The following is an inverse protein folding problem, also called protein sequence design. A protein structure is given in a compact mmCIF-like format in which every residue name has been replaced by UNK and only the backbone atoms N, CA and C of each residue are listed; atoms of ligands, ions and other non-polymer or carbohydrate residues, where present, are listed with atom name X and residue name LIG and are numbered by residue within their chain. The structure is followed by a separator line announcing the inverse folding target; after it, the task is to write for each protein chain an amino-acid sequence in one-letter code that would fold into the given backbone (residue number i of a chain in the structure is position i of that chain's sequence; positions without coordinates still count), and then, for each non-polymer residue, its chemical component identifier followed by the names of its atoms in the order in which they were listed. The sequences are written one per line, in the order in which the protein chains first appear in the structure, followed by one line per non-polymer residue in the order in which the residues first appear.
data_IF_612904611378
#
_entry.id   IF_612904611378
#
_cell.length_a   1.000
_cell.length_b   1.000
_cell.length_c   1.000
_cell.angle_alpha   90.00
_cell.angle_beta   90.00
_cell.angle_gamma   90.00
#
_symmetry.space_group_name_H-M   'P 1'
#
loop_
_entity.id
_entity.type
_entity.pdbx_description
1 polymer ?
#
# COMPACT_ATOMS: atom_id res chain seq x y z
N UNK A 1 -38.73 -23.99 15.73
CA UNK A 1 -37.34 -23.64 16.63
C UNK A 1 -36.85 -22.88 15.47
N UNK A 2 -35.87 -21.52 15.27
CA UNK A 2 -36.87 -20.02 15.69
C UNK A 2 -36.17 -19.58 15.23
N UNK A 3 -36.95 -18.76 14.22
CA UNK A 3 -36.58 -17.32 13.17
C UNK A 3 -36.05 -16.34 14.21
N UNK A 4 -36.68 -16.29 15.37
CA UNK A 4 -35.64 -14.74 16.46
C UNK A 4 -34.29 -15.60 16.93
N UNK A 5 -34.36 -16.91 16.74
CA UNK A 5 -32.80 -17.65 17.25
C UNK A 5 -31.80 -17.65 16.78
N UNK A 6 -32.84 -17.19 14.98
CA UNK A 6 -31.40 -17.39 14.01
C UNK A 6 -31.01 -15.90 13.76
N UNK A 7 -32.24 -14.77 13.52
CA UNK A 7 -32.18 -13.51 14.42
C UNK A 7 -30.82 -13.08 14.90
N UNK A 8 -31.07 -13.67 16.22
CA UNK A 8 -30.33 -13.14 17.25
C UNK A 8 -29.01 -14.11 17.21
N UNK A 9 -28.33 -14.72 16.96
CA UNK A 9 -27.32 -15.27 16.07
C UNK A 9 -26.44 -14.52 15.18
N UNK A 10 -27.08 -13.82 14.34
CA UNK A 10 -27.09 -13.33 13.26
C UNK A 10 -26.42 -11.51 13.83
N UNK A 11 -27.15 -10.66 14.96
CA UNK A 11 -26.80 -9.94 15.17
C UNK A 11 -25.47 -9.94 16.24
N UNK A 12 -24.96 -8.94 16.08
CA UNK A 12 -23.58 -8.49 16.68
C UNK A 12 -23.99 -7.96 18.30
N UNK A 13 -23.02 -8.82 19.23
CA UNK A 13 -22.61 -8.57 20.63
C UNK A 13 -23.05 -6.89 21.22
N UNK A 14 -23.36 -7.18 22.43
CA UNK A 14 -23.40 -5.50 23.23
C UNK A 14 -22.23 -5.10 22.72
N UNK A 15 -21.30 -6.06 23.68
CA UNK A 15 -19.94 -5.88 23.32
C UNK A 15 -19.10 -5.70 22.14
N UNK A 16 -19.43 -6.78 20.77
CA UNK A 16 -19.12 -6.26 19.95
C UNK A 16 -19.43 -4.62 19.47
N UNK A 17 -20.38 -4.34 19.45
CA UNK A 17 -21.22 -2.99 19.21
C UNK A 17 -20.61 -2.05 19.92
N UNK A 18 -20.24 -2.03 21.29
CA UNK A 18 -19.73 -0.85 21.96
C UNK A 18 -18.26 -0.96 21.37
N UNK A 19 -17.63 -1.87 20.71
CA UNK A 19 -16.02 -1.75 20.57
C UNK A 19 -16.09 -0.84 19.13
N UNK A 20 -17.03 -1.33 18.20
CA UNK A 20 -17.16 -0.85 16.92
C UNK A 20 -17.54 0.62 16.90
N UNK A 21 -18.74 0.65 17.83
CA UNK A 21 -18.70 2.76 17.96
C UNK A 21 -18.05 3.24 18.30
N UNK A 22 -16.95 2.59 19.67
CA UNK A 22 -15.88 3.38 20.24
C UNK A 22 -14.82 3.78 19.51
N UNK A 23 -13.91 2.52 18.73
CA UNK A 23 -13.26 2.75 17.24
C UNK A 23 -13.31 3.71 16.38
N UNK A 24 -14.77 3.75 15.64
CA UNK A 24 -14.94 4.57 14.81
C UNK A 24 -15.62 6.02 15.45
N UNK A 25 -15.71 6.24 17.14
CA UNK A 25 -15.42 7.53 16.99
C UNK A 25 -14.00 8.24 17.42
N UNK A 26 -13.50 7.15 17.89
CA UNK A 26 -11.81 7.79 17.89
C UNK A 26 -11.34 8.04 16.84
N UNK A 27 -11.56 7.16 15.80
CA UNK A 27 -10.53 7.31 14.39
C UNK A 27 -11.65 8.76 13.87
N UNK A 28 -12.85 8.40 13.89
CA UNK A 28 -13.63 9.46 13.24
C UNK A 28 -12.95 11.20 14.07
N UNK A 29 -12.97 10.95 15.39
CA UNK A 29 -12.53 12.26 16.05
C UNK A 29 -11.33 12.84 16.24
N UNK A 30 -10.05 11.84 15.87
CA UNK A 30 -8.85 12.22 15.69
C UNK A 30 -8.49 12.99 14.39
N UNK A 31 -9.81 12.16 13.22
CA UNK A 31 -9.59 12.84 11.85
C UNK A 31 -9.97 14.14 11.34
N UNK A 32 -11.17 14.46 12.38
CA UNK A 32 -12.26 15.75 12.22
C UNK A 32 -11.25 17.14 12.55
N UNK A 33 -10.31 16.49 14.28
CA UNK A 33 -9.49 17.43 14.84
C UNK A 33 -8.21 17.83 14.11
N UNK A 34 -7.62 16.74 13.69
CA UNK A 34 -6.16 16.48 13.12
C UNK A 34 -5.66 16.48 11.57
N UNK A 35 -6.40 15.96 10.72
CA UNK A 35 -6.41 16.10 8.98
C UNK A 35 -8.28 16.64 8.53
N UNK A 36 -8.62 16.38 9.23
CA UNK A 36 -9.88 17.34 8.09
C UNK A 36 -10.69 15.83 7.31
N UNK A 37 -12.46 15.60 7.83
CA UNK A 37 -13.11 14.77 7.04
C UNK A 37 -13.04 15.04 6.00
N UNK A 38 -12.84 13.97 5.07
CA UNK A 38 -13.46 13.62 3.39
C UNK A 38 -14.33 12.68 3.18
N UNK A 39 -15.25 13.14 1.89
CA UNK A 39 -16.34 12.00 1.74
C UNK A 39 -16.09 10.48 2.24
N UNK A 40 -14.80 10.07 1.50
CA UNK A 40 -13.97 8.80 2.19
C UNK A 40 -14.19 8.17 3.07
N UNK A 41 -13.77 9.16 4.41
CA UNK A 41 -14.01 8.56 5.99
C UNK A 41 -15.49 8.43 5.92
N UNK A 42 -16.10 8.75 5.56
CA UNK A 42 -17.61 8.69 5.19
C UNK A 42 -18.21 7.54 4.34
N UNK A 43 -17.30 7.50 3.74
CA UNK A 43 -17.64 5.73 3.05
C UNK A 43 -17.17 4.68 3.94
N UNK A 44 -16.08 4.71 3.86
CA UNK A 44 -15.30 3.52 4.52
C UNK A 44 -16.31 3.13 6.31
N UNK A 45 -16.54 4.36 6.83
CA UNK A 45 -17.11 4.12 8.10
C UNK A 45 -18.72 3.54 7.66
N UNK A 46 -19.57 3.91 6.84
CA UNK A 46 -20.73 3.23 6.47
C UNK A 46 -20.77 2.54 5.90
N UNK A 47 -19.58 1.40 5.12
CA UNK A 47 -18.99 0.61 4.18
C UNK A 47 -18.91 -0.29 5.88
N UNK A 48 -18.32 -0.29 7.09
CA UNK A 48 -17.92 -0.99 7.56
C UNK A 48 -19.56 -1.11 8.93
N UNK A 49 -19.96 -0.18 8.87
CA UNK A 49 -21.37 -0.43 9.75
C UNK A 49 -21.70 -1.35 9.26
N UNK A 50 -22.24 -1.28 7.92
CA UNK A 50 -23.13 -2.07 6.87
C UNK A 50 -22.45 -3.66 6.28
N UNK A 51 -21.67 -3.45 6.61
CA UNK A 51 -20.66 -4.94 6.28
C UNK A 51 -21.08 -5.65 8.05
N UNK A 52 -20.71 -4.65 9.54
CA UNK A 52 -20.52 -5.52 10.52
C UNK A 52 -22.22 -6.11 11.00
N UNK A 53 -23.20 -5.11 10.48
CA UNK A 53 -24.60 -5.90 11.05
C UNK A 53 -25.53 -6.26 9.98
N UNK A 54 -25.09 -6.49 8.51
CA UNK A 54 -25.81 -6.99 7.75
C UNK A 54 -26.09 -8.68 8.22
N UNK A 55 -25.07 -9.33 8.62
CA UNK A 55 -24.88 -10.55 8.73
C UNK A 55 -23.56 -11.48 9.84
N UNK A 56 -23.78 -12.42 10.03
CA UNK A 56 -22.73 -13.19 10.67
C UNK A 56 -21.32 -13.12 9.67
N UNK A 57 -21.94 -13.78 8.22
CA UNK A 57 -20.71 -13.92 7.75
C UNK A 57 -19.79 -12.47 7.18
N UNK A 58 -21.01 -11.16 6.77
CA UNK A 58 -20.33 -9.90 6.32
C UNK A 58 -19.68 -9.00 7.86
N UNK A 59 -20.21 -9.85 8.81
CA UNK A 59 -19.40 -9.23 9.88
C UNK A 59 -18.09 -9.93 10.03
N UNK A 60 -17.52 -11.04 9.63
CA UNK A 60 -16.72 -11.77 9.36
C UNK A 60 -15.63 -11.38 8.64
N UNK A 61 -16.33 -10.99 7.60
CA UNK A 61 -15.78 -10.12 6.24
C UNK A 61 -14.79 -8.82 7.13
N UNK A 62 -15.88 -8.19 7.76
CA UNK A 62 -15.70 -6.64 8.51
C UNK A 62 -14.07 -6.85 9.58
N UNK A 63 -14.52 -8.08 10.11
CA UNK A 63 -13.24 -8.16 11.07
C UNK A 63 -12.10 -8.70 10.01
N UNK A 64 -12.45 -9.41 8.95
CA UNK A 64 -11.14 -9.68 8.32
C UNK A 64 -10.44 -8.77 7.59
N UNK A 65 -11.12 -7.88 7.05
CA UNK A 65 -10.45 -6.37 6.58
C UNK A 65 -9.93 -5.33 7.44
N UNK A 66 -9.93 -5.64 8.70
CA UNK A 66 -9.07 -4.68 9.49
C UNK A 66 -7.92 -4.43 9.10
N UNK A 67 -7.23 -5.38 9.02
CA UNK A 67 -5.48 -5.16 8.86
C UNK A 67 -5.61 -4.86 7.75
N UNK A 68 -6.48 -4.06 6.65
CA UNK A 68 -6.28 -2.82 5.02
C UNK A 68 -6.95 -2.11 6.06
N UNK A 69 -7.79 -1.88 6.44
CA UNK A 69 -8.73 -0.45 7.25
C UNK A 69 -7.40 0.25 8.37
N UNK A 70 -6.71 -0.27 9.43
CA UNK A 70 -5.90 0.40 10.16
C UNK A 70 -4.44 0.60 9.26
N UNK A 71 -4.33 -0.35 8.50
CA UNK A 71 -3.61 0.96 7.23
C UNK A 71 -3.92 1.90 6.49
N UNK A 72 -4.78 1.39 5.71
CA UNK A 72 -5.66 3.29 5.40
C UNK A 72 -5.20 4.37 6.27
N UNK A 73 -6.07 3.96 7.67
CA UNK A 73 -6.22 5.22 8.32
C UNK A 73 -4.61 5.45 9.05
N UNK A 74 -3.56 4.61 9.53
CA UNK A 74 -2.55 5.15 9.70
C UNK A 74 -1.92 5.75 8.17
N UNK A 75 -1.60 5.55 7.12
CA UNK A 75 -1.44 6.30 5.85
C UNK A 75 -1.98 7.63 5.77
N UNK A 76 -3.40 7.63 6.00
CA UNK A 76 -3.68 9.07 6.36
C UNK A 76 -3.58 9.42 7.46
N UNK A 77 -3.29 9.10 8.32
CA UNK A 77 -3.15 9.91 9.98
C UNK A 77 -1.40 10.41 9.80
N UNK A 78 -0.81 9.79 8.44
CA UNK A 78 0.62 10.99 8.40
C UNK A 78 1.05 11.85 7.97
N UNK A 79 -0.64 12.54 7.91
CA UNK A 79 -0.80 13.89 7.59
C UNK A 79 -0.68 14.24 9.02
N UNK A 80 -0.97 14.57 9.78
CA UNK A 80 -0.87 15.01 11.35
C UNK A 80 0.21 15.20 11.59
N UNK A 81 1.73 14.52 11.32
CA UNK A 81 2.92 14.74 11.77
C UNK A 81 3.77 14.69 9.99
N UNK A 82 3.42 15.72 9.24
CA UNK A 82 4.56 15.46 7.81
C UNK A 82 6.13 14.94 8.37
N UNK A 83 6.71 13.92 7.32
CA UNK A 83 7.87 13.44 7.65
C UNK A 83 8.89 14.34 7.63
N UNK A 84 8.52 15.40 6.75
CA UNK A 84 9.87 16.61 6.74
C UNK A 84 10.10 17.45 7.70
N UNK A 85 8.81 17.25 9.30
CA UNK A 85 8.93 17.83 10.01
C UNK A 85 9.83 17.28 11.09
N UNK A 86 10.05 15.69 11.02
CA UNK A 86 11.03 15.06 11.77
C UNK A 86 12.41 15.03 11.08
N UNK A 87 12.35 14.94 10.40
CA UNK A 87 13.87 14.55 9.44
C UNK A 87 14.10 15.24 7.94
N UNK A 88 15.15 15.86 7.71
CA UNK A 88 15.30 16.96 6.47
C UNK A 88 15.19 15.94 5.50
N UNK A 89 14.55 16.44 4.42
CA UNK A 89 14.68 15.78 3.21
C UNK A 89 15.70 15.87 1.98
N UNK A 90 16.12 14.46 1.90
CA UNK A 90 17.03 13.89 1.23
C UNK A 90 16.37 14.53 -0.41
N UNK A 91 16.72 15.03 -0.85
CA UNK A 91 16.64 15.51 -2.25
C UNK A 91 17.99 15.03 -3.49
N UNK A 92 19.24 15.61 -3.24
CA UNK A 92 20.20 15.49 -3.73
C UNK A 92 21.31 14.10 -3.71
N UNK A 93 21.32 13.93 -2.19
CA UNK A 93 21.80 12.84 -1.69
C UNK A 93 21.08 11.46 -2.66
N UNK A 94 20.30 10.90 -2.44
CA UNK A 94 19.34 10.22 -3.34
C UNK A 94 19.49 9.81 -4.52
N UNK A 95 19.33 11.57 -5.20
CA UNK A 95 19.66 11.67 -6.91
C UNK A 95 21.20 11.34 -7.23
N UNK A 96 22.12 11.70 -6.75
CA UNK A 96 23.09 11.62 -7.03
C UNK A 96 24.23 10.16 -6.65
N UNK A 97 23.61 9.22 -5.80
CA UNK A 97 23.51 8.10 -5.30
C UNK A 97 22.97 6.94 -6.29
N UNK A 98 21.43 7.49 -6.88
CA UNK A 98 20.97 6.49 -7.89
C UNK A 98 21.99 6.90 -9.17
N UNK A 99 22.36 8.42 -9.48
CA UNK A 99 23.25 8.26 -10.76
C UNK A 99 24.45 8.08 -10.80
N UNK A 100 24.85 7.72 -9.84
CA UNK A 100 26.26 7.31 -9.37
C UNK A 100 26.40 5.46 -9.75
N UNK A 101 24.89 4.83 -8.94
CA UNK A 101 25.21 3.40 -9.16
C UNK A 101 24.62 2.62 -10.45
N UNK A 102 23.40 3.97 -11.04
CA UNK A 102 22.54 3.16 -12.01
C UNK A 102 22.69 4.20 -12.99
N UNK A 103 23.40 5.22 -13.32
CA UNK A 103 23.83 6.20 -14.35
C UNK A 103 24.06 5.85 -15.74
N UNK A 104 23.34 6.48 -16.56
CA UNK A 104 23.45 5.53 -17.98
C UNK A 104 24.08 6.78 -18.84
N UNK A 105 25.46 6.35 -18.89
CA UNK A 105 26.34 7.53 -20.22
C UNK A 105 25.71 7.44 -21.26
N UNK A 106 25.04 8.98 -21.87
CA UNK A 106 24.67 9.28 -22.97
C UNK A 106 25.62 10.72 -23.17
N UNK A 107 25.60 10.97 -24.66
CA UNK A 107 26.54 12.49 -25.14
C UNK A 107 26.49 13.31 -24.47
N UNK A 108 25.43 13.61 -23.84
CA UNK A 108 24.98 14.80 -22.68
C UNK A 108 25.14 14.55 -21.49
N UNK A 109 26.16 13.54 -21.17
CA UNK A 109 26.04 13.30 -19.91
C UNK A 109 25.68 12.18 -19.39
N UNK A 110 25.77 11.82 -17.88
CA UNK A 110 25.34 10.20 -17.38
C UNK A 110 24.67 11.66 -16.77
N UNK A 111 22.77 10.19 -17.11
CA UNK A 111 21.46 10.51 -16.92
C UNK A 111 20.90 9.09 -15.83
N UNK A 112 20.16 9.69 -14.47
CA UNK A 112 19.49 8.90 -14.04
C UNK A 112 18.78 7.85 -15.03
N UNK A 113 18.14 6.63 -14.73
CA UNK A 113 17.10 6.30 -15.26
C UNK A 113 15.93 6.53 -16.16
N UNK A 114 15.62 7.40 -14.55
CA UNK A 114 14.34 8.10 -14.74
C UNK A 114 14.40 9.13 -15.29
N UNK A 115 15.58 10.28 -15.83
CA UNK A 115 16.03 11.23 -16.52
C UNK A 115 16.19 10.52 -18.20
N UNK A 116 16.34 9.27 -17.82
CA UNK A 116 16.78 8.64 -19.56
C UNK A 116 15.51 8.27 -20.05
N UNK A 117 14.35 7.64 -19.17
CA UNK A 117 12.95 7.09 -19.65
C UNK A 117 12.21 8.69 -19.88
N UNK A 118 12.90 9.75 -19.41
CA UNK A 118 12.13 10.52 -19.69
C UNK A 118 11.84 11.21 -21.07
N UNK A 119 13.20 11.08 -21.68
CA UNK A 119 13.58 11.31 -22.44
C UNK A 119 13.42 10.25 -23.74
N UNK A 120 13.27 9.08 -23.68
CA UNK A 120 13.45 7.88 -24.45
C UNK A 120 11.98 6.76 -23.75
N UNK A 121 10.72 7.47 -24.31
CA UNK A 121 9.84 6.62 -24.03
C UNK A 121 8.98 6.31 -25.00
N UNK A 122 8.00 5.67 -25.19
CA UNK A 122 7.30 5.71 -26.27
C UNK A 122 5.48 4.74 -26.23
N UNK A 123 4.79 5.13 -26.81
CA UNK A 123 3.16 5.10 -26.56
C UNK A 123 3.03 3.66 -26.01
N UNK A 124 3.69 2.28 -26.50
CA UNK A 124 3.55 0.85 -26.20
C UNK A 124 3.87 0.80 -24.65
N UNK A 125 4.82 1.40 -24.10
CA UNK A 125 5.71 1.19 -22.56
C UNK A 125 4.91 2.30 -21.78
N UNK A 126 4.45 3.59 -22.20
CA UNK A 126 3.28 4.35 -21.62
C UNK A 126 2.19 3.96 -21.45
N UNK A 127 1.75 3.30 -21.85
CA UNK A 127 0.33 2.12 -21.99
C UNK A 127 0.68 1.49 -20.95
N UNK A 128 1.94 0.30 -21.00
CA UNK A 128 2.20 -0.48 -19.59
C UNK A 128 2.53 0.03 -18.55
N UNK A 129 3.23 0.86 -18.56
CA UNK A 129 3.47 1.76 -17.00
C UNK A 129 1.61 2.17 -16.72
N UNK A 130 0.80 2.80 -17.36
CA UNK A 130 -0.30 2.58 -16.63
C UNK A 130 -1.12 1.17 -16.35
N UNK A 131 -1.01 0.38 -16.94
CA UNK A 131 -1.66 -1.06 -16.87
C UNK A 131 -0.46 -1.71 -15.86
N UNK A 132 0.49 -1.77 -15.38
CA UNK A 132 0.94 -2.23 -14.51
C UNK A 132 1.03 -1.49 -13.23
N UNK A 133 1.55 -0.12 -13.17
CA UNK A 133 1.00 0.64 -11.96
C UNK A 133 0.15 1.15 -11.34
N UNK A 134 -1.51 0.32 -11.95
CA UNK A 134 -2.33 0.29 -11.71
C UNK A 134 -3.02 -1.07 -10.58
N UNK A 135 -1.68 -2.07 -11.18
CA UNK A 135 -1.83 -2.98 -10.22
C UNK A 135 -1.52 -3.15 -8.60
N UNK A 136 -0.92 -2.59 -8.12
CA UNK A 136 0.29 -2.64 -7.17
C UNK A 136 -0.89 -2.54 -5.96
N UNK A 137 -2.28 -1.87 -5.98
CA UNK A 137 -2.83 -1.95 -4.62
C UNK A 137 -4.18 -3.10 -5.24
N UNK A 138 -4.93 -3.23 -6.30
CA UNK A 138 -6.23 -4.14 -6.62
C UNK A 138 -5.89 -6.17 -6.61
N UNK A 139 -4.68 -5.71 -7.10
CA UNK A 139 -4.02 -7.28 -7.27
C UNK A 139 -3.73 -7.70 -5.94
N UNK A 140 -2.86 -7.30 -4.95
CA UNK A 140 -2.59 -7.66 -3.66
C UNK A 140 -4.19 -8.01 -2.91
N UNK A 141 -4.95 -6.68 -2.60
CA UNK A 141 -6.75 -6.81 -2.28
C UNK A 141 -7.65 -8.28 -2.93
N UNK A 142 -7.16 -8.26 -4.26
CA UNK A 142 -8.17 -9.54 -4.71
C UNK A 142 -7.32 -10.80 -4.19
N UNK A 143 -6.63 -10.66 -4.33
CA UNK A 143 -5.59 -12.03 -4.28
C UNK A 143 -6.49 -12.46 -2.86
N UNK A 144 -6.02 -11.45 -1.34
CA UNK A 144 -6.86 -12.02 -0.08
C UNK A 144 -7.82 -11.71 0.02
N UNK A 145 -8.88 -11.18 -0.70
CA UNK A 145 -9.99 -11.62 -0.99
C UNK A 145 -10.18 -13.07 -1.72
N UNK A 146 -9.43 -13.59 -2.63
CA UNK A 146 -9.52 -14.93 -3.04
C UNK A 146 -9.18 -15.83 -2.04
N UNK A 147 -8.22 -15.55 -1.12
CA UNK A 147 -8.23 -16.90 0.10
C UNK A 147 -8.87 -16.77 1.20
N UNK A 148 -9.31 -15.41 1.57
CA UNK A 148 -10.68 -15.65 2.16
C UNK A 148 -12.08 -16.44 1.34
N UNK A 149 -12.56 -15.82 0.61
CA UNK A 149 -13.74 -16.48 -0.48
C UNK A 149 -13.10 -18.43 -0.73
N UNK A 150 -12.04 -18.29 -0.69
CA UNK A 150 -11.60 -19.88 -1.09
C UNK A 150 -11.35 -21.39 0.30
N UNK A 151 -11.55 -19.89 1.76
CA UNK A 151 -11.70 -20.70 2.78
C UNK A 151 -9.95 -20.91 3.34
N UNK A 152 -9.03 -20.56 2.55
CA UNK A 152 -7.76 -20.32 2.81
C UNK A 152 -7.64 -19.31 4.23
N UNK A 153 -8.50 -19.03 5.35
CA UNK A 153 -8.16 -17.90 5.74
C UNK A 153 -7.33 -18.12 6.85
N UNK A 154 -6.37 -19.04 7.03
CA UNK A 154 -5.01 -19.11 8.22
C UNK A 154 -4.13 -17.89 6.85
N UNK A 155 -3.96 -18.70 5.84
CA UNK A 155 -2.68 -17.93 4.64
C UNK A 155 -3.19 -16.45 4.27
N UNK A 156 -4.20 -16.28 4.35
CA UNK A 156 -5.16 -14.76 4.11
C UNK A 156 -4.60 -13.94 5.82
N UNK A 157 -4.94 -14.18 6.72
CA UNK A 157 -4.91 -13.38 7.93
C UNK A 157 -3.33 -13.29 8.03
N UNK A 158 -2.35 -14.00 7.68
CA UNK A 158 -0.84 -13.79 7.34
C UNK A 158 -0.45 -12.79 6.98
N UNK A 159 -1.22 -13.23 5.76
CA UNK A 159 -1.08 -12.15 4.30
C UNK A 159 -1.29 -10.96 5.04
N UNK A 160 -2.66 -10.49 5.37
CA UNK A 160 -3.12 -9.48 5.75
C UNK A 160 -2.06 -8.90 6.79
N UNK A 161 -2.20 -9.42 7.86
CA UNK A 161 -1.48 -8.96 9.24
C UNK A 161 -0.08 -8.43 8.67
N UNK A 162 0.71 -9.87 7.38
CA UNK A 162 1.97 -9.26 7.34
C UNK A 162 2.04 -8.26 6.05
N UNK A 163 1.22 -7.47 5.52
CA UNK A 163 0.85 -6.86 4.48
C UNK A 163 0.55 -5.19 5.32
N UNK A 164 -0.23 -5.79 6.45
CA UNK A 164 0.02 -4.10 7.38
C UNK A 164 1.01 -4.00 8.04
N UNK A 165 2.41 -5.07 8.53
CA UNK A 165 3.29 -4.64 9.00
C UNK A 165 4.83 -4.02 7.96
N UNK A 166 4.59 -4.63 6.92
CA UNK A 166 5.46 -4.13 5.84
C UNK A 166 4.96 -2.85 5.44
N UNK A 167 3.69 -2.28 6.04
CA UNK A 167 3.40 -0.78 5.46
C UNK A 167 4.31 0.15 6.93
N UNK A 168 3.75 -0.81 8.05
CA UNK A 168 4.09 0.45 9.13
C UNK A 168 5.93 0.06 9.14
N UNK A 169 6.64 -0.36 8.65
CA UNK A 169 7.82 -0.70 8.56
C UNK A 169 8.52 0.59 7.61
N UNK A 170 7.21 0.76 6.49
CA UNK A 170 7.40 1.47 5.23
C UNK A 170 7.50 3.09 6.11
N UNK A 171 6.39 3.01 6.29
CA UNK A 171 5.91 4.41 7.25
C UNK A 171 7.66 4.97 8.28
N UNK A 172 7.92 3.79 8.96
CA UNK A 172 8.82 4.23 9.66
C UNK A 172 10.10 4.55 8.94
N UNK A 173 10.36 4.11 7.67
CA UNK A 173 11.07 4.42 6.63
C UNK A 173 11.01 5.55 6.23
N UNK A 174 10.35 6.32 5.94
CA UNK A 174 9.21 7.45 5.53
C UNK A 174 9.62 8.42 6.47
N UNK A 175 9.72 8.43 7.63
CA UNK A 175 10.22 9.42 8.77
C UNK A 175 12.01 9.30 9.24
N UNK A 176 12.42 8.08 8.95
CA UNK A 176 14.17 7.85 9.21
C UNK A 176 14.82 8.78 8.00
N UNK A 177 14.44 8.79 6.75
CA UNK A 177 14.62 9.17 5.86
C UNK A 177 13.62 9.81 4.84
N UNK A 178 13.15 10.98 5.18
CA UNK A 178 12.26 11.95 4.29
C UNK A 178 13.19 12.24 3.09
N UNK A 179 12.33 11.25 2.00
CA UNK A 179 13.52 11.25 0.17
C UNK A 179 12.36 12.01 -0.69
N UNK A 180 13.16 12.69 -2.22
CA UNK A 180 12.55 13.27 -2.96
C UNK A 180 12.01 12.37 -4.00
N UNK A 181 11.15 11.78 -4.94
CA UNK A 181 10.71 11.14 -5.84
C UNK A 181 11.86 11.21 -6.76
N UNK A 182 11.79 10.72 -8.39
CA UNK A 182 12.91 11.56 -9.24
C UNK A 182 12.02 12.57 -9.93
N UNK A 183 10.38 12.36 -10.25
CA UNK A 183 9.93 13.69 -11.03
C UNK A 183 9.98 14.88 -10.28
N UNK A 184 9.96 14.77 -8.97
CA UNK A 184 10.22 16.15 -8.18
C UNK A 184 11.64 16.79 -8.45
N UNK A 185 12.75 16.56 -9.07
CA UNK A 185 13.82 16.42 -9.16
C UNK A 185 13.58 17.40 -10.47
N UNK A 186 12.98 16.89 -11.63
CA UNK A 186 12.83 17.14 -12.56
C UNK A 186 12.52 17.99 -12.60
N UNK A 187 11.16 19.03 -11.71
CA UNK A 187 10.61 19.78 -11.86
C UNK A 187 11.24 20.96 -11.28
N UNK A 188 11.59 20.67 -9.87
CA UNK A 188 11.98 21.27 -8.88
C UNK A 188 13.00 21.75 -8.44
N UNK A 189 14.25 20.70 -9.26
CA UNK A 189 15.65 20.72 -8.66
C UNK A 189 15.75 20.40 -7.38
N UNK A 190 16.41 20.46 -6.97
CA UNK A 190 16.65 20.07 -5.68
C UNK A 190 16.94 20.52 -4.07
N UNK A 191 16.06 22.37 -4.18
CA UNK A 191 15.28 22.49 -3.46
C UNK A 191 14.02 22.04 -2.96
N UNK A 192 14.30 21.76 -1.60
CA UNK A 192 12.44 21.07 -1.06
C UNK A 192 11.87 22.60 -0.85
N UNK A 193 10.43 22.41 -1.78
CA UNK A 193 9.51 23.11 -1.91
C UNK A 193 8.09 22.23 -1.03
N UNK A 194 7.87 22.61 0.34
CA UNK A 194 7.01 22.13 1.11
C UNK A 194 6.00 22.30 0.72
N UNK A 195 4.78 21.43 0.78
CA UNK A 195 3.04 21.10 0.50
C UNK A 195 3.25 21.42 -1.36
N UNK A 196 4.50 20.65 -2.14
CA UNK A 196 4.26 20.58 -3.55
C UNK A 196 2.61 19.29 -3.34
N UNK A 197 2.40 19.70 -4.33
CA UNK A 197 1.01 18.83 -4.54
C UNK A 197 1.60 17.27 -5.58
N UNK A 198 1.16 16.48 -5.14
CA UNK A 198 1.65 14.99 -5.78
C UNK A 198 1.17 15.28 -7.22
N UNK A 199 2.26 14.69 -8.12
CA UNK A 199 2.32 14.68 -9.02
C UNK A 199 1.61 13.18 -9.87
N UNK A 200 1.43 12.96 -11.07
CA UNK A 200 1.27 12.06 -11.94
C UNK A 200 2.80 11.46 -12.63
N UNK A 201 3.54 12.38 -12.80
CA UNK A 201 4.83 11.97 -13.25
C UNK A 201 4.74 11.61 -14.83
N UNK A 202 5.39 10.53 -15.29
CA UNK A 202 5.32 9.77 -16.47
C UNK A 202 3.90 9.20 -16.97
N UNK A 203 3.30 8.64 -15.44
CA UNK A 203 1.82 8.44 -16.23
C UNK A 203 0.40 8.91 -16.34
N UNK A 204 0.68 10.29 -16.56
CA UNK A 204 -0.23 11.39 -17.37
C UNK A 204 0.01 11.28 -18.50
N UNK A 205 0.86 10.18 -19.01
CA UNK A 205 0.90 10.00 -20.39
C UNK A 205 -0.40 8.69 -21.19
N UNK A 206 -0.46 7.88 -19.86
CA UNK A 206 -1.63 7.03 -19.59
C UNK A 206 -2.72 7.63 -19.95
N UNK A 207 -3.08 8.58 -18.86
CA UNK A 207 -4.55 8.96 -18.74
C UNK A 207 -4.53 9.89 -19.98
N UNK A 208 -3.92 10.60 -20.81
CA UNK A 208 -3.64 11.37 -22.17
C UNK A 208 -4.30 10.54 -23.03
N UNK A 209 -3.24 9.10 -23.36
CA UNK A 209 -3.83 8.27 -24.16
C UNK A 209 -5.19 7.55 -24.23
N UNK A 210 -5.60 7.74 -22.75
CA UNK A 210 -6.64 6.49 -22.60
C UNK A 210 -8.24 7.53 -22.58
N UNK A 211 -7.65 8.96 -22.31
CA UNK A 211 -9.00 9.90 -21.57
C UNK A 211 -9.06 9.18 -20.37
N UNK A 212 -8.84 8.34 -19.72
CA UNK A 212 -9.64 8.58 -18.74
C UNK A 212 -8.45 9.28 -17.42
N UNK A 213 -8.71 9.70 -16.25
CA UNK A 213 -8.21 10.80 -15.39
C UNK A 213 -8.04 9.63 -13.61
N UNK A 214 -7.48 8.87 -13.90
CA UNK A 214 -7.07 7.42 -13.04
C UNK A 214 -5.95 8.29 -12.25
N UNK A 215 -5.11 8.30 -12.84
CA UNK A 215 -3.65 8.69 -12.18
C UNK A 215 -3.96 10.38 -11.59
N UNK A 216 -4.25 11.26 -12.39
CA UNK A 216 -4.65 12.29 -11.40
C UNK A 216 -5.44 11.88 -10.67
N UNK A 217 -6.69 11.28 -10.50
CA UNK A 217 -7.59 11.45 -9.22
C UNK A 217 -6.80 10.57 -7.90
N UNK A 218 -5.40 9.67 -8.82
CA UNK A 218 -4.98 8.87 -7.30
C UNK A 218 -3.62 9.66 -6.63
N UNK A 219 -2.86 9.76 -7.43
CA UNK A 219 -1.79 11.01 -7.12
C UNK A 219 -2.22 11.99 -6.58
N UNK A 220 -2.91 13.09 -7.55
CA UNK A 220 -3.22 14.35 -6.99
C UNK A 220 -3.89 14.34 -5.12
N UNK A 221 -4.19 13.49 -4.39
CA UNK A 221 -4.72 13.28 -3.38
C UNK A 221 -3.49 12.64 -2.67
N UNK A 222 -2.30 12.72 -3.08
CA UNK A 222 -1.15 12.26 -2.07
C UNK A 222 -1.44 12.52 -0.92
N UNK A 223 -0.34 11.93 0.11
CA UNK A 223 -0.65 12.14 2.21
C UNK A 223 0.24 12.90 1.90
N UNK A 224 1.84 12.31 1.27
CA UNK A 224 3.12 12.56 1.62
C UNK A 224 4.02 12.26 0.55
N UNK A 225 4.73 13.34 0.24
CA UNK A 225 5.71 13.76 -1.66
C UNK A 225 6.72 12.98 -0.91
N UNK A 226 7.53 13.22 0.05
CA UNK A 226 8.38 13.10 0.58
C UNK A 226 8.76 11.56 1.09
N UNK A 227 7.71 10.86 0.36
CA UNK A 227 7.64 9.37 1.09
C UNK A 227 8.24 8.37 -0.39
N UNK A 228 9.18 8.81 -0.18
CA UNK A 228 9.77 7.75 -1.38
C UNK A 228 10.39 6.75 -1.08
N UNK A 229 11.28 6.79 -0.15
CA UNK A 229 12.02 5.61 0.73
C UNK A 229 11.55 5.21 1.54
N UNK A 230 11.14 3.92 1.89
CA UNK A 230 11.39 2.42 0.76
C UNK A 230 10.40 2.84 -0.08
N UNK A 231 9.97 1.79 -1.59
CA UNK A 231 8.76 2.33 -1.84
C UNK A 231 7.91 1.12 -1.97
N UNK A 232 6.91 1.43 -0.91
CA UNK A 232 5.57 -0.03 -0.87
C UNK A 232 4.99 -0.17 -2.19
N UNK A 233 4.71 0.56 -3.23
CA UNK A 233 4.95 0.24 -4.71
C UNK A 233 5.26 -0.96 -5.16
N UNK A 234 6.78 -1.16 -4.68
CA UNK A 234 7.22 -2.31 -4.87
C UNK A 234 6.94 -3.21 -3.98
N UNK A 235 7.06 -3.13 -2.63
CA UNK A 235 6.82 -4.11 -1.42
C UNK A 235 5.70 -5.44 -1.77
N UNK A 236 4.50 -4.88 -2.04
CA UNK A 236 3.27 -5.03 -2.23
C UNK A 236 2.92 -6.35 -3.13
N UNK A 237 3.70 -6.51 -4.24
CA UNK A 237 3.76 -7.79 -4.89
C UNK A 237 4.60 -8.80 -4.21
N UNK A 238 5.77 -8.73 -3.62
CA UNK A 238 6.52 -9.67 -2.91
C UNK A 238 5.34 -10.34 -1.69
N UNK A 239 5.03 -9.26 -1.09
CA UNK A 239 4.10 -9.83 -0.03
C UNK A 239 3.59 -11.18 -0.85
N UNK A 240 2.33 -10.91 -1.97
CA UNK A 240 1.64 -11.27 -2.71
C UNK A 240 2.12 -12.56 -3.30
N UNK A 241 3.32 -12.25 -3.84
CA UNK A 241 3.96 -13.56 -4.59
C UNK A 241 4.15 -14.79 -3.10
N UNK A 242 4.95 -14.31 -2.47
CA UNK A 242 5.36 -15.03 -0.90
C UNK A 242 4.03 -15.97 -0.75
N UNK A 243 2.86 -14.84 0.17
CA UNK A 243 1.97 -15.34 0.30
C UNK A 243 1.08 -16.62 -1.28
N UNK A 244 1.28 -16.57 -2.03
CA UNK A 244 0.58 -17.31 -3.36
C UNK A 244 1.15 -18.62 -3.35
N UNK A 245 2.95 -18.47 -2.93
CA UNK A 245 3.15 -20.03 -3.21
C UNK A 245 3.42 -20.54 -1.31
N UNK A 246 2.37 -20.43 -0.62
CA UNK A 246 2.10 -20.85 1.08
C UNK A 246 0.38 -20.89 0.45
N UNK A 247 -0.07 -20.76 -0.35
CA UNK A 247 -1.49 -21.23 -0.66
C UNK A 247 -1.71 -21.85 -1.58
N UNK A 248 -2.73 -22.83 -1.65
CA UNK A 248 -3.40 -23.56 -2.60
C UNK A 248 -3.69 -22.44 -3.59
N UNK A 249 -2.68 -22.51 -4.49
CA UNK A 249 -2.77 -21.10 -5.69
C UNK A 249 -2.07 -22.07 -6.95
N UNK A 250 -2.72 -21.49 -8.04
CA UNK A 250 -2.52 -22.63 -9.47
C UNK A 250 -1.23 -21.54 -9.80
N UNK A 251 -0.22 -22.06 -10.55
CA UNK A 251 1.08 -21.83 -10.89
C UNK A 251 0.92 -20.66 -11.94
N UNK A 252 0.05 -20.71 -12.75
CA UNK A 252 -0.22 -19.24 -13.54
C UNK A 252 -0.71 -18.30 -13.28
N UNK A 253 -1.29 -18.35 -11.94
CA UNK A 253 -1.20 -17.29 -11.06
C UNK A 253 -0.38 -16.36 -10.33
N UNK A 254 0.84 -17.61 -9.97
CA UNK A 254 2.14 -17.33 -9.15
C UNK A 254 2.44 -16.96 -10.68
N UNK A 255 3.36 -17.11 -11.71
CA UNK A 255 3.55 -16.53 -13.12
C UNK A 255 3.17 -14.71 -13.08
N UNK A 256 2.13 -14.80 -13.41
CA UNK A 256 1.29 -13.40 -13.33
C UNK A 256 1.07 -12.71 -12.60
N UNK A 257 1.73 -12.91 -11.38
CA UNK A 257 2.02 -12.31 -9.93
C UNK A 257 3.72 -11.62 -10.25
N UNK A 258 4.35 -12.85 -10.62
CA UNK A 258 5.47 -12.55 -10.72
C UNK A 258 5.81 -11.73 -11.93
N UNK A 259 5.09 -11.48 -13.11
CA UNK A 259 5.23 -10.91 -14.38
C UNK A 259 4.45 -9.03 -13.88
N UNK A 260 3.58 -9.30 -13.22
CA UNK A 260 3.31 -8.00 -12.78
C UNK A 260 4.24 -7.15 -11.89
N UNK A 261 4.51 -8.10 -10.76
CA UNK A 261 5.87 -7.14 -9.60
C UNK A 261 6.70 -7.07 -10.41
N UNK A 262 7.40 -7.75 -11.19
CA UNK A 262 8.67 -6.96 -12.45
C UNK A 262 8.07 -5.83 -13.20
N UNK A 263 6.83 -6.00 -13.85
CA UNK A 263 6.21 -4.64 -14.46
C UNK A 263 5.80 -4.04 -13.80
N UNK A 264 5.39 -3.62 -12.12
CA UNK A 264 5.27 -2.45 -11.35
C UNK A 264 7.13 -1.81 -11.06
N UNK A 265 8.09 -2.73 -10.93
CA UNK A 265 9.68 -2.37 -10.47
C UNK A 265 9.95 -1.57 -11.79
N UNK A 266 9.56 -2.04 -12.89
CA UNK A 266 9.97 -1.23 -13.95
C UNK A 266 9.37 -0.29 -14.30
N UNK A 267 8.67 0.11 -14.21
CA UNK A 267 7.39 1.08 -14.58
C UNK A 267 7.00 2.05 -13.87
N UNK A 268 7.51 1.96 -12.39
CA UNK A 268 7.93 2.63 -11.29
C UNK A 268 8.62 3.75 -11.42
N UNK A 269 9.85 3.38 -12.03
CA UNK A 269 11.32 3.71 -12.84
C UNK A 269 11.03 4.51 -13.71
N UNK A 270 10.40 3.72 -14.89
CA UNK A 270 10.14 4.32 -15.73
C UNK A 270 9.07 5.61 -16.12
N UNK A 271 8.51 5.60 -15.69
CA UNK A 271 7.28 6.48 -14.85
C UNK A 271 8.11 7.90 -14.17
N UNK A 272 9.28 8.06 -13.63
CA UNK A 272 9.72 8.97 -13.00
C UNK A 272 9.13 8.69 -11.47
N UNK A 273 8.42 7.80 -10.75
CA UNK A 273 7.51 7.91 -9.61
C UNK A 273 9.00 7.63 -8.79
N UNK A 274 9.77 6.39 -8.37
CA UNK A 274 11.19 6.00 -8.11
C UNK A 274 11.86 5.65 -8.57
N UNK A 275 13.24 6.10 -7.56
CA UNK A 275 14.38 5.54 -8.25
C UNK A 275 14.42 3.83 -7.93
N UNK A 276 15.20 3.31 -8.51
CA UNK A 276 15.83 1.94 -8.72
C UNK A 276 16.43 1.59 -7.02
N UNK A 277 16.72 2.64 -6.58
CA UNK A 277 17.37 2.48 -4.71
C UNK A 277 15.83 2.55 -3.77
N UNK A 278 15.04 3.00 -4.21
CA UNK A 278 13.72 3.27 -3.93
C UNK A 278 12.83 1.71 -3.81
N UNK A 279 13.65 1.12 -4.90
CA UNK A 279 12.41 -0.45 -5.41
C UNK A 279 13.12 -1.41 -4.65
N UNK A 280 14.64 -1.27 -4.85
CA UNK A 280 15.34 -2.33 -4.09
C UNK A 280 15.06 -2.56 -2.53
N UNK A 281 15.22 -1.24 -1.65
CA UNK A 281 14.53 -0.70 -0.16
C UNK A 281 13.31 -1.07 0.19
N UNK A 282 12.29 -0.81 -1.06
CA UNK A 282 11.41 -1.90 -0.90
C UNK A 282 10.90 -3.08 -0.55
N UNK A 283 11.54 -3.62 -1.72
CA UNK A 283 11.67 -5.41 -1.99
C UNK A 283 12.48 -6.04 -0.37
N UNK A 284 13.29 -4.98 -0.05
CA UNK A 284 14.17 -5.27 1.43
C UNK A 284 13.00 -5.40 2.50
N UNK A 285 12.19 -4.37 2.82
CA UNK A 285 11.47 -3.61 3.98
C UNK A 285 10.31 -5.21 3.32
N UNK A 286 9.94 -4.97 2.24
CA UNK A 286 8.78 -6.43 2.04
C UNK A 286 9.84 -7.93 2.54
N UNK A 287 10.96 -8.77 2.32
CA UNK A 287 11.46 -9.61 2.85
C UNK A 287 11.45 -9.38 4.20
N UNK A 288 12.16 -8.30 5.04
CA UNK A 288 12.52 -8.24 6.12
C UNK A 288 11.17 -8.13 6.92
N UNK A 289 9.97 -7.54 6.65
CA UNK A 289 8.84 -7.38 7.29
C UNK A 289 8.06 -9.48 7.25
N UNK A 290 8.21 -9.69 5.76
CA UNK A 290 7.98 -11.15 5.99
C UNK A 290 9.13 -12.07 7.36
N UNK A 291 10.16 -11.73 7.10
CA UNK A 291 11.10 -12.85 7.98
C UNK A 291 10.66 -12.45 9.38
N UNK A 292 10.98 -10.75 9.63
CA UNK A 292 10.29 -10.62 11.64
C UNK A 292 8.95 -11.31 11.63
N UNK A 293 7.79 -11.20 10.67
CA UNK A 293 6.61 -11.39 10.84
C UNK A 293 6.65 -12.75 11.45
N UNK A 294 6.85 -14.21 10.19
CA UNK A 294 7.18 -15.18 10.39
C UNK A 294 7.67 -15.48 11.07
N UNK A 295 8.92 -15.23 11.19
CA UNK A 295 10.11 -16.23 12.44
C UNK A 295 10.38 -15.16 13.70
N UNK A 296 9.59 -14.24 13.48
CA UNK A 296 10.04 -13.41 15.15
C UNK A 296 8.85 -13.41 15.35
N UNK A 297 7.48 -12.64 15.38
CA UNK A 297 6.23 -12.74 16.07
C UNK A 297 5.78 -13.89 16.17
N UNK A 298 5.68 -14.94 14.79
CA UNK A 298 5.16 -16.25 15.19
C UNK A 298 5.59 -16.94 15.59
N UNK A 299 7.16 -17.05 16.77
CA UNK A 299 7.62 -17.58 17.25
C UNK A 299 6.68 -16.76 18.99
N UNK A 300 6.70 -16.08 19.04
CA UNK A 300 6.00 -15.44 20.35
C UNK A 300 4.63 -16.00 20.82
N UNK A 301 4.51 -16.43 21.93
CA UNK A 301 3.41 -17.64 22.13
C UNK A 301 2.08 -17.25 22.08
N UNK A 302 2.17 -16.19 23.06
CA UNK A 302 1.11 -14.82 22.77
C UNK A 302 0.30 -14.32 21.52
N UNK A 303 1.40 -14.05 20.91
CA UNK A 303 0.92 -13.31 19.73
C UNK A 303 0.66 -14.80 18.48
N UNK A 304 1.23 -15.58 18.59
CA UNK A 304 0.58 -16.98 18.22
C UNK A 304 -1.04 -17.29 18.32
N UNK A 305 -0.93 -17.51 19.29
CA UNK A 305 -2.76 -17.59 20.28
C UNK A 305 -3.55 -16.53 19.75
N UNK A 306 -2.79 -15.21 19.94
CA UNK A 306 -3.68 -14.07 19.43
C UNK A 306 -4.20 -14.57 17.67
N UNK A 307 -3.09 -14.59 16.89
CA UNK A 307 -3.14 -15.10 15.43
C UNK A 307 -4.27 -16.33 14.83
N UNK A 308 -4.27 -16.87 15.86
CA UNK A 308 -5.02 -18.16 16.16
C UNK A 308 -6.44 -18.08 16.36
N UNK A 309 -6.80 -17.15 17.34
CA UNK A 309 -7.84 -16.68 17.88
C UNK A 309 -8.98 -15.90 16.88
N UNK A 310 -7.78 -15.15 15.93
CA UNK A 310 -8.60 -14.38 15.08
C UNK A 310 -8.92 -15.10 13.90
N UNK A 311 -8.04 -16.11 13.44
CA UNK A 311 -8.40 -17.16 12.38
C UNK A 311 -10.13 -17.58 12.59
N UNK A 312 -9.76 -18.38 13.98
CA UNK A 312 -10.92 -18.95 14.48
C UNK A 312 -12.06 -18.31 14.08
N UNK A 313 -12.17 -17.17 14.43
CA UNK A 313 -13.47 -16.07 14.65
C UNK A 313 -13.91 -15.58 13.06
N UNK A 314 -12.85 -15.51 12.25
CA UNK A 314 -12.99 -15.09 10.67
C UNK A 314 -13.54 -16.34 9.75
N UNK A 315 -13.24 -17.53 10.46
CA UNK A 315 -13.73 -18.99 9.62
C UNK A 315 -14.95 -19.06 9.41
#
# INVERSE_FOLDING_TARGET
MDFKRQLKADFPSVREIITLVAALAVWMGVTAVFVGIRPEHWLMTLLLIVLFFSGSFTRKLAIALLPFVVFAISYDWMRIVPNYEVNPIDVKGLYEAEKHLFGIATAQGILTPNEFFAVHHCAVMDFMAGVFYLCWVPVPVLFGLGLYFTRQRRVYLHFALVFLFVNLLGFVGYYIHPAAPPWYVMHYGFEPVLNTPGDVAGLGRFDEMTGLTVFHGLYGRNANVFAAVPSLHSAYMVVTLFYAFRARCACWLRLTFTVIMCGIWFTAVYSGHHYLIDVMLGILCALLGILLFEQGLMRIPAFRRFVGKYVGYIS
#
